data_IF_473530382287
#
_entry.id   IF_473530382287
#
_cell.length_a   1.000
_cell.length_b   1.000
_cell.length_c   1.000
_cell.angle_alpha   90.00
_cell.angle_beta   90.00
_cell.angle_gamma   90.00
#
_symmetry.space_group_name_H-M   'P 1'
#
loop_
_entity.id
_entity.type
_entity.pdbx_description
1 polymer ?
#
# COMPACT_ATOMS: atom_id res chain seq x y z
N UNK A 1 37.55 -7.52 -22.38
CA UNK A 1 37.71 -8.97 -21.95
C UNK A 1 36.05 -10.00 -23.05
N UNK A 2 36.11 -11.00 -23.61
CA UNK A 2 35.29 -11.06 -24.47
C UNK A 2 33.74 -11.55 -23.84
N UNK A 3 34.13 -11.67 -22.09
CA UNK A 3 32.68 -12.16 -21.33
C UNK A 3 32.11 -10.85 -20.57
N UNK A 4 32.96 -9.73 -20.16
CA UNK A 4 32.71 -8.14 -19.11
C UNK A 4 31.98 -8.10 -19.65
N UNK A 5 30.81 -7.78 -20.75
CA UNK A 5 29.04 -7.10 -21.02
C UNK A 5 28.58 -8.31 -20.31
N UNK A 6 28.76 -9.61 -20.39
CA UNK A 6 27.91 -10.87 -19.92
C UNK A 6 27.99 -10.87 -18.68
N UNK A 7 29.12 -11.04 -17.98
CA UNK A 7 29.35 -11.01 -16.18
C UNK A 7 28.48 -9.43 -15.94
N UNK A 8 29.24 -8.88 -16.26
CA UNK A 8 28.51 -7.44 -15.58
C UNK A 8 26.80 -7.38 -15.83
N UNK A 9 26.06 -7.83 -16.57
CA UNK A 9 24.35 -8.05 -16.96
C UNK A 9 24.27 -9.02 -15.99
N UNK A 10 24.44 -10.08 -15.72
CA UNK A 10 24.30 -11.66 -14.80
C UNK A 10 24.13 -10.58 -13.22
N UNK A 11 25.57 -9.60 -12.68
CA UNK A 11 25.78 -9.24 -11.72
C UNK A 11 24.76 -7.97 -11.20
N UNK A 12 24.15 -7.14 -12.47
CA UNK A 12 23.58 -6.17 -12.36
C UNK A 12 21.78 -6.84 -12.22
N UNK A 13 21.37 -7.85 -12.67
CA UNK A 13 20.20 -8.47 -12.67
C UNK A 13 19.96 -9.19 -11.90
N UNK A 14 20.63 -9.76 -10.82
CA UNK A 14 20.77 -9.49 -9.31
C UNK A 14 20.91 -8.93 -8.73
N UNK A 15 21.82 -7.63 -8.41
CA UNK A 15 21.71 -6.19 -8.31
C UNK A 15 20.20 -5.84 -7.67
N UNK A 16 19.42 -6.01 -9.26
CA UNK A 16 17.86 -5.12 -9.39
C UNK A 16 17.48 -6.00 -7.77
N UNK A 17 17.29 -7.40 -8.03
CA UNK A 17 16.42 -8.46 -7.05
C UNK A 17 16.85 -7.82 -5.92
N UNK A 18 18.30 -7.86 -5.44
CA UNK A 18 18.38 -7.21 -4.17
C UNK A 18 18.07 -5.91 -4.18
N UNK A 19 17.92 -5.02 -4.95
CA UNK A 19 17.22 -3.61 -4.90
C UNK A 19 15.55 -3.62 -4.32
N UNK A 20 15.09 -4.48 -5.12
CA UNK A 20 13.58 -5.16 -4.37
C UNK A 20 13.77 -5.27 -3.14
N UNK A 21 14.79 -5.77 -2.93
CA UNK A 21 14.03 -6.28 -0.84
C UNK A 21 14.95 -5.30 -0.08
N UNK A 22 15.67 -4.41 -0.29
CA UNK A 22 16.00 -3.29 0.54
C UNK A 22 15.00 -1.75 0.08
N UNK A 23 14.53 -1.73 -0.78
CA UNK A 23 14.32 -0.26 -1.18
C UNK A 23 12.57 -0.79 -1.24
N UNK A 24 11.93 0.00 -0.25
CA UNK A 24 10.96 -0.11 0.16
C UNK A 24 9.81 0.53 -1.38
N UNK A 25 10.16 1.79 -2.10
CA UNK A 25 9.66 2.25 -3.21
C UNK A 25 9.78 1.22 -4.15
N UNK A 26 10.93 0.74 -4.26
CA UNK A 26 10.91 -0.50 -5.73
C UNK A 26 10.44 -1.54 -5.03
N UNK A 27 10.18 -2.24 -4.09
CA UNK A 27 8.94 -3.20 -3.52
C UNK A 27 7.76 -2.68 -4.22
N UNK A 28 7.05 -1.82 -3.28
CA UNK A 28 6.07 -1.10 -3.92
C UNK A 28 5.73 -1.09 -5.32
N UNK A 29 6.43 -0.73 -6.09
CA UNK A 29 6.53 -0.59 -7.83
C UNK A 29 6.10 -2.24 -8.19
N UNK A 30 7.22 -3.16 -7.50
CA UNK A 30 7.27 -4.20 -7.99
C UNK A 30 5.79 -4.78 -7.86
N UNK A 31 5.18 -5.06 -6.66
CA UNK A 31 3.56 -5.42 -6.30
C UNK A 31 2.87 -5.04 -7.46
N UNK A 32 3.38 -3.18 -7.63
CA UNK A 32 1.75 -2.84 -8.64
C UNK A 32 1.84 -3.36 -10.04
N UNK A 33 3.05 -3.51 -10.46
CA UNK A 33 3.50 -3.71 -11.79
C UNK A 33 3.06 -5.69 -12.01
N UNK A 34 3.71 -6.38 -11.00
CA UNK A 34 3.50 -8.11 -11.15
C UNK A 34 2.68 -8.32 -10.38
N UNK A 35 1.56 -7.80 -9.27
CA UNK A 35 1.24 -8.35 -8.66
C UNK A 35 -0.62 -7.87 -9.12
N UNK A 36 -0.71 -6.55 -8.77
CA UNK A 36 -1.80 -5.59 -9.27
C UNK A 36 -1.70 -3.96 -9.21
N UNK A 37 -2.16 -3.06 -9.61
CA UNK A 37 -2.52 -1.99 -9.15
C UNK A 37 -3.65 -1.93 -8.19
N UNK A 38 -4.66 -2.23 -7.68
CA UNK A 38 -5.62 -2.41 -6.81
C UNK A 38 -5.22 -2.92 -5.64
N UNK A 39 -5.46 -2.21 -4.60
CA UNK A 39 -5.18 -2.69 -3.32
C UNK A 39 -5.97 -3.77 -3.02
N UNK A 40 -7.10 -3.89 -3.19
CA UNK A 40 -7.69 -4.60 -2.48
C UNK A 40 -7.74 -6.10 -3.43
N UNK A 41 -7.22 -6.29 -4.89
CA UNK A 41 -6.84 -7.57 -5.05
C UNK A 41 -5.47 -7.42 -5.09
N UNK A 42 -4.34 -6.74 -4.43
CA UNK A 42 -3.45 -6.63 -3.86
C UNK A 42 -2.85 -7.55 -2.52
N UNK A 43 -4.20 -6.61 -1.80
CA UNK A 43 -4.42 -7.96 0.08
C UNK A 43 -5.24 -8.48 -0.08
N UNK A 44 -5.87 -9.42 -1.01
CA UNK A 44 -6.45 -11.05 -1.36
C UNK A 44 -5.75 -11.59 -2.02
N UNK A 45 -4.90 -11.09 -2.63
CA UNK A 45 -3.38 -12.36 -3.48
C UNK A 45 -2.95 -13.24 -2.16
N UNK A 46 -2.90 -14.82 -2.44
CA UNK A 46 -2.21 -15.92 -2.03
C UNK A 46 -1.06 -15.64 -1.82
N UNK A 47 -0.68 -16.37 -0.69
CA UNK A 47 1.11 -16.32 -0.72
C UNK A 47 1.37 -17.67 -2.04
N UNK A 48 0.56 -18.23 -2.20
CA UNK A 48 1.03 -19.32 -3.25
C UNK A 48 1.52 -18.40 -4.75
N UNK A 49 0.48 -17.34 -5.20
CA UNK A 49 0.49 -16.20 -5.94
C UNK A 49 1.41 -15.89 -6.51
N UNK A 50 1.75 -15.40 -5.02
CA UNK A 50 2.96 -14.35 -4.60
C UNK A 50 4.61 -15.07 -5.53
N UNK A 51 4.55 -16.10 -4.60
CA UNK A 51 5.43 -17.19 -4.69
C UNK A 51 5.74 -17.68 -5.98
N UNK A 52 4.49 -18.07 -6.82
CA UNK A 52 4.63 -18.26 -8.85
C UNK A 52 5.14 -16.80 -9.12
N UNK A 53 4.51 -15.89 -9.12
CA UNK A 53 4.92 -14.69 -9.52
C UNK A 53 6.58 -14.32 -9.15
N UNK A 54 7.07 -14.25 -8.29
CA UNK A 54 8.27 -14.02 -7.91
C UNK A 54 9.35 -15.15 -8.36
N UNK A 55 8.80 -16.49 -8.59
CA UNK A 55 9.70 -17.44 -9.41
C UNK A 55 9.83 -16.95 -10.72
N UNK A 56 8.36 -16.80 -11.12
CA UNK A 56 8.75 -16.70 -13.25
C UNK A 56 9.56 -15.00 -12.76
N UNK A 57 9.38 -14.19 -12.20
CA UNK A 57 10.15 -12.67 -12.46
C UNK A 57 11.54 -13.39 -12.41
N UNK A 58 11.98 -13.99 -11.23
CA UNK A 58 13.46 -14.51 -11.24
C UNK A 58 14.13 -14.91 -12.44
N UNK A 59 13.52 -16.29 -12.58
CA UNK A 59 13.37 -16.67 -14.10
C UNK A 59 13.56 -16.07 -15.17
N UNK A 60 12.91 -15.16 -15.28
CA UNK A 60 12.98 -14.33 -16.49
C UNK A 60 13.72 -13.00 -16.46
N UNK A 61 14.34 -12.77 -15.12
CA UNK A 61 15.53 -11.62 -15.20
C UNK A 61 16.45 -12.05 -14.92
N UNK A 62 17.18 -13.35 -14.48
CA UNK A 62 18.66 -13.95 -14.66
C UNK A 62 18.60 -15.08 -15.42
N UNK A 63 19.58 -15.15 -16.10
CA UNK A 63 20.00 -16.21 -17.21
C UNK A 63 20.63 -17.36 -16.63
N UNK A 64 20.46 -18.44 -15.92
CA UNK A 64 21.05 -19.24 -15.11
C UNK A 64 21.96 -20.16 -15.85
N UNK A 65 21.76 -20.47 -17.50
CA UNK A 65 22.53 -21.44 -18.29
C UNK A 65 23.35 -19.94 -18.40
N UNK A 66 23.61 -19.40 -18.83
CA UNK A 66 24.46 -17.49 -19.15
C UNK A 66 25.61 -17.86 -17.53
N UNK A 67 25.21 -18.18 -16.30
CA UNK A 67 25.51 -18.07 -15.14
C UNK A 67 26.72 -19.10 -15.01
N UNK A 68 25.66 -20.37 -15.15
CA UNK A 68 26.50 -21.81 -15.13
C UNK A 68 27.99 -21.84 -16.29
N UNK A 69 27.42 -21.50 -17.18
CA UNK A 69 28.50 -21.66 -18.28
C UNK A 69 29.84 -20.22 -17.65
N UNK A 70 29.27 -19.04 -17.18
CA UNK A 70 30.70 -18.51 -17.21
C UNK A 70 31.68 -19.46 -15.31
N UNK A 71 30.40 -19.92 -14.73
CA UNK A 71 31.01 -20.29 -13.04
C UNK A 71 32.03 -21.65 -13.71
N UNK A 72 31.58 -22.16 -14.61
CA UNK A 72 32.44 -23.62 -14.82
C UNK A 72 33.47 -23.04 -15.31
N UNK A 73 33.77 -21.84 -16.27
CA UNK A 73 35.06 -21.24 -16.64
C UNK A 73 35.45 -19.91 -15.56
N UNK A 74 35.24 -20.23 -14.01
CA UNK A 74 35.72 -19.29 -12.78
C UNK A 74 35.60 -17.80 -13.39
N UNK A 75 34.58 -17.85 -14.17
CA UNK A 75 34.65 -16.28 -14.19
C UNK A 75 33.75 -15.45 -13.73
N UNK A 76 32.78 -16.41 -13.15
CA UNK A 76 31.86 -15.64 -12.23
C UNK A 76 31.84 -16.53 -11.04
N UNK A 77 31.28 -15.95 -9.47
CA UNK A 77 31.43 -16.86 -8.11
C UNK A 77 30.04 -16.73 -7.75
N UNK A 78 30.05 -17.46 -6.53
CA UNK A 78 28.06 -17.09 -5.88
C UNK A 78 28.37 -15.88 -4.89
N UNK A 79 29.75 -15.78 -4.46
CA UNK A 79 30.40 -14.45 -3.98
C UNK A 79 29.69 -13.42 -4.56
N UNK A 80 29.91 -13.37 -5.77
CA UNK A 80 29.24 -12.11 -7.11
C UNK A 80 27.71 -11.73 -6.97
N UNK A 81 26.77 -12.37 -6.84
CA UNK A 81 25.77 -12.15 -7.03
C UNK A 81 24.96 -12.59 -5.41
N UNK A 82 25.07 -13.34 -4.68
CA UNK A 82 24.41 -13.39 -3.22
C UNK A 82 24.48 -12.32 -2.51
N UNK A 83 23.27 -12.18 -1.36
CA UNK A 83 23.76 -11.31 -0.82
C UNK A 83 24.52 -11.10 0.23
N UNK A 84 25.26 -10.27 0.63
CA UNK A 84 26.41 -9.68 1.95
C UNK A 84 25.86 -10.13 3.17
N UNK A 85 26.85 -11.19 3.33
CA UNK A 85 26.63 -12.00 4.81
C UNK A 85 25.98 -13.75 4.35
N UNK A 86 25.34 -13.80 3.15
CA UNK A 86 24.86 -14.96 2.74
C UNK A 86 25.71 -16.12 3.39
N UNK A 87 25.39 -17.18 3.55
CA UNK A 87 26.21 -18.21 3.70
C UNK A 87 25.71 -19.35 2.76
N UNK A 88 25.07 -18.98 1.68
CA UNK A 88 24.47 -20.04 0.57
C UNK A 88 25.79 -20.02 -0.54
N UNK A 89 25.70 -20.88 -0.76
CA UNK A 89 26.84 -21.51 -2.27
C UNK A 89 26.32 -21.69 -3.01
N UNK A 90 25.37 -22.45 -3.50
CA UNK A 90 24.93 -22.44 -4.67
C UNK A 90 23.98 -21.68 -5.51
N UNK A 91 23.55 -21.81 -6.42
CA UNK A 91 22.53 -20.75 -7.83
C UNK A 91 20.78 -20.80 -6.86
N UNK A 92 20.93 -21.91 -7.30
CA UNK A 92 19.39 -21.95 -6.24
C UNK A 92 19.30 -22.04 -5.35
N UNK A 93 19.84 -21.92 -4.00
CA UNK A 93 19.53 -21.63 -2.62
C UNK A 93 20.15 -20.06 -2.88
N UNK A 94 20.83 -19.28 -3.67
CA UNK A 94 20.71 -17.75 -3.60
C UNK A 94 19.76 -17.26 -3.66
N UNK A 95 19.02 -17.85 -4.93
CA UNK A 95 17.58 -17.94 -5.94
C UNK A 95 16.67 -17.58 -4.87
N UNK A 96 16.57 -19.06 -3.66
CA UNK A 96 15.47 -19.03 -3.04
C UNK A 96 15.76 -18.26 -2.18
N UNK A 97 16.92 -17.84 -1.57
CA UNK A 97 17.11 -16.67 -0.62
C UNK A 97 16.25 -15.45 -0.34
N UNK A 98 16.68 -15.34 -2.02
CA UNK A 98 16.13 -13.77 -2.92
C UNK A 98 14.62 -13.85 -2.68
N UNK A 99 14.39 -14.88 -3.28
CA UNK A 99 12.54 -15.65 -3.10
C UNK A 99 11.92 -15.19 -1.69
N UNK A 100 12.56 -16.03 -0.90
CA UNK A 100 11.41 -16.66 0.08
C UNK A 100 11.98 -14.67 0.93
N UNK A 101 12.62 -13.99 0.57
CA UNK A 101 12.89 -12.56 1.34
C UNK A 101 11.89 -11.60 0.50
N UNK A 102 11.66 -11.62 -0.73
CA UNK A 102 10.68 -10.92 -1.22
C UNK A 102 9.44 -11.25 -0.87
N UNK A 103 9.05 -12.47 -1.05
CA UNK A 103 7.30 -12.70 0.08
C UNK A 103 7.71 -12.32 1.35
N UNK A 104 8.34 -12.38 2.43
CA UNK A 104 8.26 -11.88 3.45
C UNK A 104 7.82 -10.57 3.55
N UNK A 105 9.03 -9.57 2.43
CA UNK A 105 8.15 -8.44 2.18
C UNK A 105 7.19 -8.03 1.93
N UNK A 106 6.57 -9.27 1.22
CA UNK A 106 5.15 -8.87 0.21
C UNK A 106 4.26 -8.87 1.55
N UNK A 107 4.21 -9.95 2.18
CA UNK A 107 3.43 -10.57 2.75
C UNK A 107 2.98 -9.61 4.09
N UNK A 108 4.04 -8.99 4.84
CA UNK A 108 4.13 -7.93 5.52
C UNK A 108 3.61 -6.59 5.18
N UNK A 109 3.78 -6.04 3.45
CA UNK A 109 3.20 -5.06 2.87
C UNK A 109 1.31 -5.27 2.51
N UNK A 110 1.20 -6.59 2.36
CA UNK A 110 -0.35 -7.23 2.46
C UNK A 110 -0.56 -6.65 3.99
N UNK A 111 -0.26 -6.75 4.99
CA UNK A 111 -0.65 -7.24 6.54
C UNK A 111 -0.54 -5.28 6.98
N UNK A 112 0.35 -4.45 6.43
CA UNK A 112 0.90 -3.23 6.73
C UNK A 112 -1.10 -2.85 5.83
N UNK A 113 -1.02 -2.56 4.27
CA UNK A 113 -2.01 -2.55 3.94
C UNK A 113 -3.58 -2.96 4.53
N UNK A 114 -3.63 -3.97 4.92
CA UNK A 114 -5.13 -4.50 5.58
C UNK A 114 -4.83 -3.51 7.09
N UNK A 115 -4.31 -3.36 7.78
CA UNK A 115 -4.43 -2.62 9.28
C UNK A 115 -5.19 -1.69 8.46
N UNK A 116 -3.95 -0.45 7.67
CA UNK A 116 -5.02 0.78 7.15
C UNK A 116 -5.57 0.83 6.55
N UNK A 117 -6.71 -0.12 6.07
CA UNK A 117 -7.53 -0.32 5.45
C UNK A 117 -8.47 -0.02 6.20
N UNK A 118 -8.34 -1.01 7.72
CA UNK A 118 -9.13 -1.54 8.63
C UNK A 118 -9.32 -0.07 9.65
N UNK A 119 -8.54 0.80 9.66
CA UNK A 119 -8.58 1.96 10.54
C UNK A 119 -8.74 3.43 9.74
N UNK A 120 -8.14 3.26 8.27
CA UNK A 120 -9.30 4.17 7.48
C UNK A 120 -10.71 4.25 7.40
N UNK A 121 -11.38 2.93 7.33
CA UNK A 121 -12.72 2.40 7.20
C UNK A 121 -13.51 2.65 8.63
N UNK A 122 -13.20 2.00 9.45
CA UNK A 122 -13.95 2.52 11.08
C UNK A 122 -13.53 4.35 11.28
N UNK A 123 -12.32 4.75 10.96
CA UNK A 123 -12.47 6.47 11.18
C UNK A 123 -13.25 7.01 10.15
N UNK A 124 -13.59 6.88 8.92
CA UNK A 124 -14.59 7.03 7.83
C UNK A 124 -15.91 6.81 8.19
N UNK A 125 -16.39 5.56 8.76
CA UNK A 125 -17.60 5.12 9.09
C UNK A 125 -18.29 6.21 10.60
N UNK A 126 -17.28 6.69 11.39
CA UNK A 126 -17.39 7.05 12.83
C UNK A 126 -17.78 8.64 11.91
N UNK A 127 -17.03 9.08 11.44
CA UNK A 127 -17.01 10.39 10.87
C UNK A 127 -18.12 10.58 10.18
N UNK A 128 -18.44 9.90 9.25
CA UNK A 128 -19.89 9.56 8.51
C UNK A 128 -21.23 9.27 9.63
N UNK A 129 -20.94 8.89 10.54
CA UNK A 129 -22.07 8.44 11.15
C UNK A 129 -22.39 9.80 11.80
N UNK A 130 -21.56 10.64 12.58
CA UNK A 130 -21.18 12.13 12.79
C UNK A 130 -21.92 13.28 12.10
N UNK A 131 -21.10 13.31 10.90
CA UNK A 131 -21.95 14.28 9.94
C UNK A 131 -23.49 14.20 9.32
N UNK A 132 -23.60 13.06 9.39
CA UNK A 132 -25.15 12.49 9.11
C UNK A 132 -26.00 13.21 10.27
N UNK A 133 -25.49 12.89 11.85
CA UNK A 133 -26.17 13.57 12.74
C UNK A 133 -26.64 15.11 13.20
N UNK A 134 -25.35 15.55 12.85
CA UNK A 134 -25.48 17.24 12.61
C UNK A 134 -26.24 17.75 11.14
N UNK A 135 -26.20 16.64 10.28
CA UNK A 135 -27.21 17.33 9.35
C UNK A 135 -28.90 16.78 9.52
N UNK A 136 -29.31 15.44 10.55
CA UNK A 136 -30.31 15.09 11.01
C UNK A 136 -30.96 16.73 11.83
N UNK A 137 -29.88 17.15 12.71
CA UNK A 137 -30.21 17.72 13.90
C UNK A 137 -30.44 19.27 13.12
N UNK A 138 -29.85 19.65 12.14
CA UNK A 138 -30.17 20.74 11.10
C UNK A 138 -31.51 20.91 10.55
N UNK A 139 -31.72 19.70 9.78
CA UNK A 139 -32.49 19.42 8.98
C UNK A 139 -34.31 19.51 9.88
N UNK A 140 -33.95 18.98 11.11
CA UNK A 140 -35.23 18.58 11.91
C UNK A 140 -35.26 20.35 12.65
N UNK A 141 -34.75 20.73 13.05
CA UNK A 141 -34.34 22.51 13.21
C UNK A 141 -35.12 23.12 12.48
N UNK A 142 -34.53 22.66 11.21
CA UNK A 142 -35.55 23.50 9.81
C UNK A 142 -36.67 23.59 9.71
N UNK A 143 -36.97 22.19 9.99
CA UNK A 143 -38.72 22.08 9.69
C UNK A 143 -39.21 22.23 10.84
N UNK A 144 -38.80 22.46 12.21
CA UNK A 144 -39.40 23.26 13.64
C UNK A 144 -39.63 24.79 13.12
N UNK A 145 -38.77 25.54 12.55
CA UNK A 145 -38.98 26.55 11.90
C UNK A 145 -39.77 26.51 10.94
N UNK A 146 -39.92 26.02 9.97
CA UNK A 146 -40.87 26.26 8.73
C UNK A 146 -42.55 26.05 9.84
N UNK A 147 -42.57 25.27 10.67
CA UNK A 147 -43.78 24.98 11.15
C UNK A 147 -44.29 26.22 12.11
N UNK A 148 -43.40 26.91 12.37
CA UNK A 148 -44.03 28.55 12.66
C UNK A 148 -44.58 29.58 12.60
N UNK A 149 -46.18 29.23 12.63
CA UNK A 149 -46.79 30.90 12.06
C UNK A 149 -46.46 32.08 11.77
N UNK A 150 -47.05 32.76 10.89
CA UNK A 150 -46.69 34.27 10.78
C UNK A 150 -46.02 35.03 12.12
N UNK A 151 -47.00 35.16 13.03
CA UNK A 151 -46.86 36.24 14.15
C UNK A 151 -45.85 35.34 15.19
N UNK A 152 -45.18 34.43 15.11
CA UNK A 152 -44.11 33.67 15.89
C UNK A 152 -42.80 34.04 15.99
N UNK A 153 -42.61 35.36 16.48
CA UNK A 153 -41.28 36.23 15.72
C UNK A 153 -39.87 35.36 16.76
N UNK A 154 -40.53 35.82 18.05
CA UNK A 154 -39.89 35.47 18.95
C UNK A 154 -39.26 34.02 19.01
N UNK A 155 -40.04 33.18 18.40
CA UNK A 155 -39.32 31.41 18.75
C UNK A 155 -39.06 31.83 16.97
N UNK A 156 -39.25 32.21 16.23
CA UNK A 156 -38.79 32.29 14.57
C UNK A 156 -36.98 32.46 15.12
N UNK A 157 -36.85 33.80 15.90
CA UNK A 157 -35.47 34.24 16.15
C UNK A 157 -34.73 33.30 17.05
N UNK A 158 -35.31 32.75 17.82
CA UNK A 158 -34.73 31.96 18.67
C UNK A 158 -33.88 29.90 17.67
N UNK A 159 -34.86 30.10 16.99
CA UNK A 159 -34.53 28.89 15.72
C UNK A 159 -33.57 28.95 14.94
N UNK A 160 -33.51 30.55 14.86
CA UNK A 160 -32.66 31.23 13.89
C UNK A 160 -31.09 30.84 14.53
N UNK A 161 -31.06 31.56 15.21
CA UNK A 161 -29.71 31.13 16.42
C UNK A 161 -29.45 30.21 16.93
N UNK A 162 -30.26 28.83 17.25
CA UNK A 162 -29.72 27.61 17.11
C UNK A 162 -29.24 27.07 15.99
N UNK A 163 -29.99 27.13 14.70
CA UNK A 163 -29.40 27.02 13.61
C UNK A 163 -28.19 27.22 12.98
N UNK A 164 -28.11 28.57 13.38
CA UNK A 164 -26.72 29.31 12.82
C UNK A 164 -25.35 28.54 13.96
N UNK A 165 -25.94 28.26 15.38
CA UNK A 165 -24.82 27.46 16.21
C UNK A 165 -24.70 25.90 15.32
N UNK A 166 -25.79 25.15 14.96
CA UNK A 166 -25.74 24.09 14.83
C UNK A 166 -24.73 23.94 13.24
N UNK A 167 -25.42 25.02 12.47
CA UNK A 167 -24.14 24.92 11.36
C UNK A 167 -22.96 25.53 11.35
N UNK A 168 -22.29 25.94 12.49
CA UNK A 168 -21.32 26.45 12.86
C UNK A 168 -20.38 25.25 13.41
N UNK A 169 -21.29 24.30 14.38
CA UNK A 169 -20.60 22.92 14.69
C UNK A 169 -20.24 21.82 13.73
N UNK A 170 -21.43 21.88 12.55
CA UNK A 170 -21.32 21.18 11.62
C UNK A 170 -19.84 21.48 10.75
N UNK A 171 -19.73 22.61 10.29
CA UNK A 171 -18.43 23.22 9.79
C UNK A 171 -17.48 22.82 10.90
N UNK A 172 -17.26 23.08 12.38
CA UNK A 172 -16.14 22.86 13.11
C UNK A 172 -15.71 20.94 12.48
N UNK A 173 -16.76 20.21 12.92
CA UNK A 173 -16.75 18.73 12.96
C UNK A 173 -16.35 18.61 11.52
N UNK A 174 -17.13 18.97 10.15
CA UNK A 174 -16.67 18.70 8.76
C UNK A 174 -14.75 18.88 8.90
N UNK A 175 -14.16 19.64 9.44
CA UNK A 175 -12.97 19.81 9.47
C UNK A 175 -12.07 18.82 10.45
N UNK A 176 -12.67 18.04 10.95
CA UNK A 176 -12.18 17.02 11.59
C UNK A 176 -12.07 15.67 10.60
N UNK A 177 -12.25 15.84 9.13
CA UNK A 177 -12.08 14.72 8.62
C UNK A 177 -10.79 13.63 8.60
N UNK A 178 -10.95 12.74 8.82
CA UNK A 178 -9.60 11.74 8.66
C UNK A 178 -8.76 11.92 8.03
N UNK A 179 -8.43 12.67 7.06
CA UNK A 179 -7.61 12.83 5.62
C UNK A 179 -6.22 12.12 6.18
N UNK A 180 -5.84 11.89 6.98
CA UNK A 180 -4.47 11.44 7.53
C UNK A 180 -4.62 10.11 7.17
N UNK A 181 -5.52 9.51 7.57
CA UNK A 181 -6.03 7.76 7.26
C UNK A 181 -6.34 7.79 6.09
N UNK A 182 -6.74 8.41 5.43
CA UNK A 182 -6.90 7.96 4.01
C UNK A 182 -6.40 8.48 3.09
N UNK A 183 -5.25 9.26 3.40
CA UNK A 183 -3.40 8.99 2.28
C UNK A 183 -2.47 7.92 3.08
N UNK A 184 -2.85 7.46 4.20
CA UNK A 184 -1.93 6.87 4.76
C UNK A 184 -2.43 5.25 3.94
N UNK A 185 -3.53 5.06 3.29
CA UNK A 185 -4.30 3.90 3.25
C UNK A 185 -3.56 4.20 0.99
N UNK A 186 -4.23 5.04 0.68
CA UNK A 186 -4.30 5.79 -0.81
C UNK A 186 -3.08 5.90 -1.46
N UNK A 187 -1.97 6.69 0.03
CA UNK A 187 -0.65 6.56 -1.05
C UNK A 187 0.86 6.14 -0.53
N UNK A 188 0.41 4.39 0.14
CA UNK A 188 1.36 3.55 -0.32
C UNK A 188 2.00 2.94 -1.35
#
# INVERSE_FOLDING_TARGET
>A
MFYQDTISKIKNDYHEIFLVCVDSRRLSTWIKDHINKDRDKIASTSEESIRDKISTWIKNTVDDKQYENLSVMGLISIDDIKYKDSTKNTLAEVQTEYADKMIALILDYIKELGKKKIAYEEAYDKYNAGLKKHMDDIAAKNDELKQQGLFAFSKKKELKAELDRLNNEYEEYHRTEPVNLKNAYFNM
#
